data_IF_247760932727
#
_entry.id   IF_247760932727
#
_cell.length_a   1.000
_cell.length_b   1.000
_cell.length_c   1.000
_cell.angle_alpha   90.00
_cell.angle_beta   90.00
_cell.angle_gamma   90.00
#
_symmetry.space_group_name_H-M   'P 1'
#
loop_
_entity.id
_entity.type
_entity.pdbx_description
1 polymer ?
#
# COMPACT_ATOMS: atom_id res chain seq x y z
N UNK A 1 22.84 -3.93 -0.44
CA UNK A 1 21.51 -3.25 0.69
C UNK A 1 21.76 -2.29 1.46
N UNK A 2 21.24 -1.25 1.14
CA UNK A 2 21.66 -0.39 2.73
C UNK A 2 20.38 -0.39 3.81
N UNK A 3 20.68 -0.37 4.82
CA UNK A 3 19.83 -0.75 6.05
C UNK A 3 19.00 0.87 5.88
N UNK A 4 17.42 0.53 5.99
CA UNK A 4 16.64 1.73 6.56
C UNK A 4 16.42 2.32 7.54
N UNK A 5 17.12 1.50 8.86
CA UNK A 5 17.37 2.17 10.53
C UNK A 5 18.31 2.72 10.87
N UNK A 6 18.96 3.32 9.75
CA UNK A 6 19.88 4.23 10.17
C UNK A 6 19.99 5.70 10.80
N UNK A 7 18.71 5.38 11.01
CA UNK A 7 18.56 7.27 11.69
C UNK A 7 18.13 8.23 10.73
N UNK A 8 18.52 8.16 9.52
CA UNK A 8 17.71 9.18 8.63
C UNK A 8 16.39 9.18 8.40
N UNK A 9 16.29 9.93 7.39
CA UNK A 9 14.81 9.94 6.40
C UNK A 9 14.68 9.25 5.40
N UNK A 10 14.03 8.47 4.85
CA UNK A 10 13.69 7.91 4.08
C UNK A 10 12.68 8.21 3.38
N UNK A 11 12.43 8.41 1.77
CA UNK A 11 11.54 8.65 0.61
C UNK A 11 10.75 7.28 0.50
N UNK A 12 9.68 6.51 1.04
CA UNK A 12 9.05 5.25 0.48
C UNK A 12 7.73 5.72 -0.13
N UNK A 13 7.48 4.67 -1.62
CA UNK A 13 6.55 5.24 -2.61
C UNK A 13 6.21 3.63 -2.94
N UNK A 14 4.76 2.84 -2.32
CA UNK A 14 4.38 2.38 -3.01
C UNK A 14 3.43 2.24 -4.03
N UNK A 15 3.80 2.02 -5.29
CA UNK A 15 3.03 2.09 -6.38
C UNK A 15 1.73 0.72 -6.74
N UNK A 16 0.88 0.52 -6.94
CA UNK A 16 0.26 -0.81 -7.48
C UNK A 16 -0.90 -0.23 -8.83
N UNK A 17 -0.41 -1.10 -10.16
CA UNK A 17 -1.16 -1.05 -11.24
C UNK A 17 -1.48 -2.57 -11.25
N UNK A 18 -3.00 -2.96 -11.55
CA UNK A 18 -3.76 -3.74 -11.77
C UNK A 18 -3.18 -5.60 -11.33
N UNK A 19 -2.20 -5.84 -11.59
CA UNK A 19 -1.39 -7.08 -10.79
C UNK A 19 -0.45 -6.49 -10.58
N UNK A 20 0.22 -5.90 -10.38
CA UNK A 20 1.56 -5.62 -9.78
C UNK A 20 1.86 -4.42 -8.87
N UNK A 21 2.69 -5.00 -7.73
CA UNK A 21 3.05 -3.55 -7.02
C UNK A 21 4.45 -3.25 -6.95
N UNK A 22 4.81 -1.84 -6.73
CA UNK A 22 6.39 -1.76 -7.08
C UNK A 22 6.49 -0.90 -6.06
N UNK A 23 7.61 -0.98 -5.30
CA UNK A 23 8.21 -0.36 -3.94
C UNK A 23 9.63 0.14 -4.39
N UNK A 24 9.56 1.59 -3.93
CA UNK A 24 10.73 2.53 -4.20
C UNK A 24 10.88 3.03 -2.76
N UNK A 25 12.14 3.06 -2.61
CA UNK A 25 12.95 3.76 -1.44
C UNK A 25 14.14 4.79 -2.35
N UNK A 26 13.90 5.81 -1.79
CA UNK A 26 14.88 7.22 -2.08
C UNK A 26 15.40 7.29 -3.72
N UNK A 27 14.03 7.36 -4.25
CA UNK A 27 14.11 7.03 -5.73
C UNK A 27 14.44 5.94 -6.64
N UNK A 28 14.71 4.89 -5.53
CA UNK A 28 15.40 3.46 -6.54
C UNK A 28 14.06 2.66 -6.14
N UNK A 29 13.62 2.03 -7.15
CA UNK A 29 12.86 0.86 -7.30
C UNK A 29 13.81 -0.28 -6.74
N UNK A 30 13.32 -0.92 -5.24
CA UNK A 30 13.56 -1.95 -4.55
C UNK A 30 13.17 -3.14 -4.37
N UNK A 31 11.88 -3.07 -4.88
CA UNK A 31 11.15 -4.73 -5.16
C UNK A 31 9.77 -4.38 -5.86
N UNK A 32 9.32 -5.59 -6.68
CA UNK A 32 7.66 -5.43 -6.86
C UNK A 32 7.24 -7.38 -6.57
N UNK A 33 6.09 -6.78 -6.72
CA UNK A 33 5.29 -8.27 -6.31
C UNK A 33 4.47 -8.04 -7.50
N UNK A 34 3.99 -9.31 -7.98
CA UNK A 34 2.93 -9.81 -9.29
C UNK A 34 1.90 -10.35 -8.10
N UNK A 35 0.42 -9.93 -8.40
CA UNK A 35 -0.70 -10.60 -8.50
C UNK A 35 -1.74 -9.38 -8.17
N UNK A 36 -3.06 -10.09 -8.12
CA UNK A 36 -3.96 -9.33 -8.46
C UNK A 36 -4.11 -7.99 -6.92
N UNK A 37 -3.89 -6.77 -7.79
CA UNK A 37 -4.18 -5.96 -7.08
C UNK A 37 -5.15 -5.30 -7.15
N UNK A 38 -6.12 -6.26 -6.08
CA UNK A 38 -7.71 -5.62 -6.01
C UNK A 38 -7.62 -4.62 -4.66
N UNK A 39 -7.83 -3.69 -4.34
CA UNK A 39 -8.79 -2.97 -3.53
C UNK A 39 -10.21 -3.40 -3.97
N UNK A 40 -10.65 -4.07 -2.86
CA UNK A 40 -12.08 -4.93 -2.75
C UNK A 40 -13.34 -4.14 -3.05
N UNK A 41 -13.26 -3.70 -4.15
CA UNK A 41 -15.00 -2.56 -4.47
C UNK A 41 -15.95 -3.29 -4.05
N UNK A 42 -15.51 -4.72 -4.05
CA UNK A 42 -16.27 -5.87 -2.80
C UNK A 42 -16.39 -5.44 -1.70
N UNK A 43 -17.11 -4.58 -1.25
CA UNK A 43 -17.87 -4.71 0.31
C UNK A 43 -16.86 -4.46 1.14
N UNK A 44 -16.45 -3.32 1.25
CA UNK A 44 -15.78 -2.95 2.57
C UNK A 44 -17.39 -2.14 3.41
N UNK A 45 -17.70 -2.83 4.56
CA UNK A 45 -18.67 -2.34 5.22
C UNK A 45 -20.20 -2.36 4.81
N UNK A 46 -20.11 -3.87 3.75
CA UNK A 46 -21.33 -4.06 3.05
C UNK A 46 -22.02 -3.04 1.79
N UNK A 47 -20.79 -2.50 1.66
CA UNK A 47 -21.58 -1.36 0.38
C UNK A 47 -20.57 -1.40 -0.94
N UNK A 48 -20.98 -1.51 -1.68
CA UNK A 48 -20.07 -1.07 -2.93
C UNK A 48 -19.31 0.30 -2.75
N UNK A 49 -17.67 0.48 -3.13
CA UNK A 49 -17.32 1.58 -2.22
C UNK A 49 -16.45 2.12 -4.24
N UNK A 50 -17.32 2.82 -4.80
CA UNK A 50 -16.57 3.85 -5.49
C UNK A 50 -15.43 4.61 -5.95
N UNK A 51 -15.15 4.77 -5.02
CA UNK A 51 -13.86 5.77 -4.82
C UNK A 51 -13.20 5.27 -3.22
N UNK A 52 -12.22 5.18 -3.48
CA UNK A 52 -10.85 4.96 -2.18
C UNK A 52 -10.10 6.45 -2.03
N UNK A 53 -10.14 5.82 -0.61
CA UNK A 53 -9.70 7.45 -0.33
C UNK A 53 -8.18 7.45 0.84
N UNK A 54 -7.44 8.13 0.95
CA UNK A 54 -6.05 7.65 1.95
C UNK A 54 -6.32 8.78 2.48
N UNK A 55 -5.72 8.19 4.18
CA UNK A 55 -5.91 9.32 4.98
C UNK A 55 -6.84 9.48 6.41
N UNK A 56 -7.88 8.69 5.85
CA UNK A 56 -9.17 8.82 6.92
C UNK A 56 -9.98 7.50 7.10
N UNK A 57 -9.49 6.34 6.87
CA UNK A 57 -10.37 5.13 7.32
C UNK A 57 -9.43 4.13 8.17
N UNK A 58 -9.76 3.47 9.01
CA UNK A 58 -9.71 2.24 9.26
C UNK A 58 -10.08 1.24 7.89
N UNK A 59 -8.89 0.22 8.27
CA UNK A 59 -8.58 -0.20 7.26
C UNK A 59 -8.32 -1.53 8.09
N UNK A 60 -9.13 -2.93 7.78
CA UNK A 60 -8.95 -4.08 8.85
C UNK A 60 -8.84 -5.40 7.84
N UNK A 61 -7.70 -6.00 8.45
CA UNK A 61 -7.89 -7.62 7.92
C UNK A 61 -7.25 -8.04 6.51
N UNK A 62 -7.36 -7.03 5.61
CA UNK A 62 -6.70 -7.29 4.54
C UNK A 62 -6.23 -5.76 3.49
N UNK A 63 -4.86 -5.80 3.16
CA UNK A 63 -4.59 -4.77 2.06
C UNK A 63 -5.67 -3.63 1.24
N UNK A 64 -5.36 -2.13 1.52
CA UNK A 64 -4.45 -1.60 2.29
C UNK A 64 -4.98 -1.69 4.08
N UNK A 65 -4.58 -2.09 4.88
CA UNK A 65 -4.73 -2.32 6.47
C UNK A 65 -5.16 -1.28 7.50
N UNK A 66 -5.32 -1.20 8.51
CA UNK A 66 -5.56 0.07 9.17
C UNK A 66 -3.75 0.64 9.87
N UNK A 67 -3.44 1.42 10.19
CA UNK A 67 -2.53 1.81 11.34
C UNK A 67 -2.65 1.20 12.52
N UNK A 68 -2.04 0.23 12.72
CA UNK A 68 -1.97 -0.83 14.35
C UNK A 68 -1.40 0.53 15.58
N UNK A 69 -2.15 0.52 16.33
CA UNK A 69 -1.84 0.68 17.70
C UNK A 69 -0.40 0.68 18.15
#
# INVERSE_FOLDING_TARGET
SASVADGKWHHVVLSAAGNSQTLFLDNAKVGSRTGTVSIKSATAFGKNQVFNYLGTGYLGGDWPDAPAP
#
